data_IF_140782159854
#
_entry.id   IF_140782159854
#
_cell.length_a   1.000
_cell.length_b   1.000
_cell.length_c   1.000
_cell.angle_alpha   90.00
_cell.angle_beta   90.00
_cell.angle_gamma   90.00
#
_symmetry.space_group_name_H-M   'P 1'
#
loop_
_entity.id
_entity.type
_entity.pdbx_description
1 polymer ?
#
# COMPACT_ATOMS: atom_id res chain seq x y z
N UNK A 1 -0.45 13.82 1.32
CA UNK A 1 -1.41 12.95 1.31
C UNK A 1 -2.36 12.82 2.21
N UNK A 2 -3.98 12.83 0.98
CA UNK A 2 -4.98 12.86 2.11
C UNK A 2 -5.72 11.87 3.12
N UNK A 3 -6.47 12.29 3.71
CA UNK A 3 -6.96 10.68 5.00
C UNK A 3 -7.82 9.69 3.83
N UNK A 4 -8.20 10.52 2.93
CA UNK A 4 -9.10 9.57 1.68
C UNK A 4 -8.09 8.32 1.26
N UNK A 5 -6.89 9.37 0.90
CA UNK A 5 -5.91 7.83 0.45
C UNK A 5 -5.59 6.97 1.66
N UNK A 6 -5.21 7.37 2.39
CA UNK A 6 -5.24 6.85 3.75
C UNK A 6 -6.25 5.22 4.33
N UNK A 7 -7.59 5.88 4.02
CA UNK A 7 -8.59 4.99 4.22
C UNK A 7 -8.64 3.72 3.33
N UNK A 8 -8.50 4.73 1.95
CA UNK A 8 -8.49 3.55 1.11
C UNK A 8 -7.60 2.59 0.61
N UNK A 9 -6.11 3.24 1.52
CA UNK A 9 -5.20 1.39 1.47
C UNK A 9 -5.23 0.88 2.90
N UNK A 10 -6.09 1.39 4.41
CA UNK A 10 -6.45 0.43 5.26
C UNK A 10 -7.51 -0.19 4.67
N UNK A 11 -8.70 0.16 4.46
CA UNK A 11 -9.77 -0.73 3.92
C UNK A 11 -9.40 -1.84 2.89
N UNK A 12 -8.94 -1.43 2.03
CA UNK A 12 -8.03 -2.79 1.30
C UNK A 12 -7.32 -3.78 2.17
N UNK A 13 -6.11 -3.37 2.69
CA UNK A 13 -5.96 -4.00 3.43
C UNK A 13 -6.83 -5.05 4.60
N UNK A 14 -7.65 -4.04 5.30
CA UNK A 14 -8.27 -5.40 5.73
C UNK A 14 -9.47 -6.20 4.94
N UNK A 15 -9.64 -5.71 3.60
CA UNK A 15 -10.41 -6.71 3.10
C UNK A 15 -9.66 -7.99 2.11
N UNK A 16 -8.47 -8.06 2.22
CA UNK A 16 -7.62 -8.96 1.95
C UNK A 16 -7.25 -9.56 3.18
N UNK A 17 -7.95 -9.12 4.28
CA UNK A 17 -7.14 -9.82 5.73
C UNK A 17 -5.65 -9.86 6.00
N UNK A 18 -4.81 -8.63 5.74
CA UNK A 18 -3.49 -8.26 5.92
C UNK A 18 -3.26 -7.86 7.03
N UNK A 19 -2.46 -8.05 8.33
CA UNK A 19 -1.98 -7.05 9.05
C UNK A 19 -1.54 -6.18 8.37
N UNK A 20 -1.88 -4.56 8.79
CA UNK A 20 -1.76 -3.32 8.59
C UNK A 20 -1.50 -2.36 9.94
N UNK A 21 -0.19 -1.41 9.61
CA UNK A 21 -0.66 0.20 10.21
C UNK A 21 0.47 1.09 9.67
N UNK A 22 -0.45 2.19 9.39
CA UNK A 22 0.63 2.63 8.96
C UNK A 22 1.12 3.64 9.76
N UNK A 23 2.58 3.97 9.24
CA UNK A 23 3.60 4.70 9.89
C UNK A 23 4.55 3.48 10.67
N UNK A 24 3.94 2.94 11.10
CA UNK A 24 4.32 1.66 12.11
C UNK A 24 3.58 0.45 12.12
N UNK A 25 3.61 -0.99 12.74
CA UNK A 25 2.64 -1.79 13.33
C UNK A 25 3.07 -1.52 15.14
N UNK A 26 1.99 -0.80 15.20
CA UNK A 26 2.09 -1.16 17.20
C UNK A 26 0.88 -2.36 17.17
N UNK A 27 1.83 -3.39 17.89
CA UNK A 27 0.96 -4.57 18.68
C UNK A 27 1.70 -5.10 19.66
N UNK A 28 1.50 -5.50 20.96
CA UNK A 28 2.37 -6.29 21.44
C UNK A 28 2.33 -7.64 20.97
N UNK A 29 1.86 -8.04 20.33
CA UNK A 29 2.03 -9.62 19.62
C UNK A 29 2.29 -9.48 18.16
N UNK A 30 3.36 -9.96 17.59
CA UNK A 30 3.42 -9.35 15.86
C UNK A 30 3.04 -10.92 15.34
N UNK A 31 1.77 -10.77 14.40
CA UNK A 31 1.06 -11.31 13.38
C UNK A 31 1.81 -11.53 11.96
N UNK A 32 2.52 -12.85 11.50
CA UNK A 32 2.85 -12.33 10.34
C UNK A 32 1.69 -12.72 9.29
N UNK A 33 1.38 -12.57 8.02
CA UNK A 33 2.95 -11.59 7.55
C UNK A 33 1.82 -10.33 8.09
N UNK A 34 2.83 -9.34 8.53
CA UNK A 34 2.26 -7.94 8.26
C UNK A 34 2.54 -6.87 7.22
N UNK A 35 2.20 -5.83 7.33
CA UNK A 35 2.94 -4.43 6.81
C UNK A 35 2.58 -3.30 6.90
N UNK A 36 3.63 -2.53 6.81
CA UNK A 36 3.99 -1.13 7.42
C UNK A 36 3.41 -0.09 6.19
N UNK A 37 3.05 0.79 5.57
CA UNK A 37 2.36 1.81 5.18
C UNK A 37 3.07 3.28 5.56
N UNK A 38 3.52 3.68 4.77
CA UNK A 38 4.58 4.65 4.09
C UNK A 38 4.15 5.34 2.80
N UNK A 39 4.31 6.90 3.04
CA UNK A 39 4.31 7.63 1.41
C UNK A 39 4.98 8.23 1.25
N UNK A 40 5.56 8.99 -0.17
CA UNK A 40 6.27 9.42 -0.39
C UNK A 40 5.46 11.09 -1.84
N UNK A 41 5.22 11.86 -1.25
CA UNK A 41 4.79 12.85 -2.25
C UNK A 41 5.95 14.00 -2.88
N UNK A 42 5.21 14.54 -3.94
CA UNK A 42 6.12 14.94 -4.91
C UNK A 42 4.88 16.40 -5.22
N UNK A 43 5.21 17.48 -5.30
CA UNK A 43 4.41 18.96 -5.32
C UNK A 43 4.31 18.80 -6.83
N UNK A 44 2.99 19.11 -7.18
CA UNK A 44 2.57 18.84 -8.50
C UNK A 44 2.54 20.73 -8.46
N UNK A 45 2.76 21.22 -9.86
CA UNK A 45 2.48 22.34 -10.22
C UNK A 45 1.43 22.70 -11.06
N UNK A 46 0.73 21.29 -10.97
CA UNK A 46 -0.50 21.33 -12.12
C UNK A 46 -1.32 21.96 -11.95
N UNK A 47 -1.71 22.81 -12.57
CA UNK A 47 -2.82 23.72 -12.29
C UNK A 47 -4.55 23.05 -11.96
N UNK A 48 -4.43 21.93 -12.73
CA UNK A 48 -6.17 21.06 -13.05
C UNK A 48 -6.00 20.30 -11.41
N UNK A 49 -5.39 20.56 -10.30
CA UNK A 49 -5.78 20.13 -8.90
C UNK A 49 -5.07 18.56 -8.72
N UNK A 50 -4.75 17.77 -9.74
CA UNK A 50 -3.84 16.20 -9.69
C UNK A 50 -2.77 16.44 -9.13
N UNK A 51 -2.91 15.40 -7.87
CA UNK A 51 -1.60 15.24 -7.26
C UNK A 51 -1.02 13.49 -7.38
N UNK A 52 0.03 13.41 -7.61
CA UNK A 52 0.67 12.20 -7.71
C UNK A 52 1.65 11.85 -6.41
N UNK A 53 1.63 10.85 -6.09
CA UNK A 53 2.10 10.39 -4.69
C UNK A 53 2.71 8.66 -4.74
N UNK A 54 3.21 8.12 -4.08
CA UNK A 54 3.61 6.78 -3.99
C UNK A 54 3.04 6.50 -2.64
N UNK A 55 2.51 5.71 -2.31
CA UNK A 55 2.71 4.30 -1.51
C UNK A 55 3.10 3.40 -1.40
N UNK A 56 4.09 3.11 0.11
CA UNK A 56 5.06 2.45 0.13
C UNK A 56 4.23 1.37 0.86
N UNK A 57 3.87 0.00 0.64
CA UNK A 57 3.51 -0.95 1.76
C UNK A 57 5.10 -1.78 2.35
N UNK A 58 5.75 -2.14 3.38
CA UNK A 58 6.65 -3.23 3.93
C UNK A 58 6.15 -4.19 4.10
N UNK A 59 6.14 -5.41 3.79
CA UNK A 59 6.09 -6.59 4.14
C UNK A 59 6.88 -7.46 4.65
N UNK A 60 6.44 -7.74 6.08
CA UNK A 60 7.58 -8.57 7.07
C UNK A 60 6.81 -10.11 7.13
N UNK A 61 7.63 -10.89 6.74
CA UNK A 61 7.08 -12.85 7.23
C UNK A 61 8.19 -13.40 7.83
N UNK A 62 8.28 -14.10 8.73
CA UNK A 62 9.01 -15.22 9.32
C UNK A 62 8.66 -16.79 9.45
N UNK A 63 9.66 -17.39 9.42
CA UNK A 63 9.43 -18.73 8.84
C UNK A 63 9.97 -19.18 8.08
N UNK A 64 9.32 -20.76 8.04
CA UNK A 64 9.65 -21.44 6.56
C UNK A 64 9.66 -21.10 5.29
N UNK A 65 8.08 -20.54 5.58
CA UNK A 65 7.26 -20.57 4.43
C UNK A 65 7.33 -19.04 3.99
N UNK A 66 7.90 -18.20 5.01
CA UNK A 66 8.29 -16.51 4.95
C UNK A 66 7.59 -16.30 3.41
N UNK A 67 8.56 -16.36 2.77
CA UNK A 67 8.56 -15.89 0.88
C UNK A 67 7.60 -16.56 0.02
N UNK A 68 7.25 -17.44 0.18
CA UNK A 68 5.72 -17.63 -0.12
C UNK A 68 4.19 -17.45 0.32
N UNK A 69 4.16 -16.61 1.31
CA UNK A 69 3.81 -16.08 2.11
C UNK A 69 3.44 -14.70 1.98
N UNK A 70 4.97 -13.87 1.86
CA UNK A 70 4.71 -12.89 1.00
C UNK A 70 3.83 -12.53 -0.32
N UNK A 71 4.68 -13.45 -1.13
CA UNK A 71 4.17 -13.69 -2.26
C UNK A 71 2.53 -13.92 -2.46
N UNK A 72 2.23 -14.34 -1.77
CA UNK A 72 0.74 -14.99 -1.41
C UNK A 72 0.03 -13.34 -1.66
N UNK A 73 0.85 -12.81 -0.47
CA UNK A 73 -0.20 -11.44 -0.15
C UNK A 73 0.16 -10.55 -1.23
N UNK A 74 0.89 -10.35 -1.48
CA UNK A 74 1.66 -9.54 -2.87
C UNK A 74 0.97 -9.53 -4.03
N UNK A 75 0.66 -10.50 -4.23
CA UNK A 75 -0.39 -10.98 -5.51
C UNK A 75 -2.20 -10.81 -5.28
N UNK A 76 -2.14 -10.80 -3.91
CA UNK A 76 -3.73 -10.25 -3.72
C UNK A 76 -3.62 -8.32 -4.08
N UNK A 77 -2.87 -7.78 -2.94
CA UNK A 77 -2.32 -6.69 -3.24
C UNK A 77 -2.40 -6.00 -4.35
N UNK A 78 -1.77 -6.95 -5.60
CA UNK A 78 -1.61 -6.82 -6.86
C UNK A 78 -2.89 -6.76 -7.82
N UNK A 79 -3.99 -7.86 -7.54
CA UNK A 79 -5.36 -8.13 -8.17
C UNK A 79 -5.94 -6.93 -7.52
N UNK A 80 -6.16 -6.50 -6.37
CA UNK A 80 -6.96 -5.51 -5.91
C UNK A 80 -6.68 -4.19 -6.44
N UNK A 81 -5.40 -3.88 -6.50
CA UNK A 81 -5.07 -2.76 -7.08
C UNK A 81 -4.56 -2.49 -8.27
N UNK A 82 -5.15 -2.57 -8.96
CA UNK A 82 -4.69 -3.38 -10.57
C UNK A 82 -3.99 -2.31 -11.54
N UNK A 83 -3.17 -2.47 -11.58
CA UNK A 83 -2.45 -2.04 -12.40
C UNK A 83 -2.62 -1.23 -13.68
N UNK A 84 -3.61 -1.63 -14.47
CA UNK A 84 -4.66 -0.76 -15.27
C UNK A 84 -5.82 -0.40 -15.48
N UNK A 85 -6.63 -0.90 -14.29
CA UNK A 85 -7.73 -0.45 -14.03
C UNK A 85 -7.54 0.60 -12.81
N UNK A 86 -6.76 -0.41 -12.09
CA UNK A 86 -7.00 0.79 -10.65
C UNK A 86 -7.56 0.62 -9.20
N UNK A 87 -7.97 1.14 -8.59
CA UNK A 87 -8.91 1.68 -7.60
C UNK A 87 -9.01 2.72 -7.12
N UNK A 88 -10.74 2.85 -7.58
CA UNK A 88 -11.22 4.36 -7.39
C UNK A 88 -11.72 4.79 -6.55
N UNK A 89 -11.62 5.47 -6.11
CA UNK A 89 -12.77 6.33 -5.25
C UNK A 89 -13.20 7.29 -5.36
N UNK A 90 -14.69 7.83 -5.12
CA UNK A 90 -15.31 9.29 -5.76
C UNK A 90 -15.89 9.40 -3.88
N UNK A 91 -14.94 10.68 -3.86
CA UNK A 91 -16.51 11.47 -2.52
C UNK A 91 -17.43 12.20 -2.49
N UNK A 92 -18.08 12.49 -2.04
CA UNK A 92 -19.14 13.22 -1.75
C UNK A 92 -19.26 14.37 -2.75
N UNK A 93 -18.19 15.32 -2.41
CA UNK A 93 -17.71 16.56 -3.04
C UNK A 93 -17.24 16.55 -3.99
N UNK A 94 -17.08 15.38 -4.64
CA UNK A 94 -16.23 14.90 -6.43
C UNK A 94 -14.62 14.69 -6.42
N UNK A 95 -14.33 14.54 -4.82
CA UNK A 95 -12.54 14.45 -4.85
C UNK A 95 -12.46 13.08 -5.16
N UNK A 96 -11.14 13.05 -5.84
CA UNK A 96 -11.22 11.19 -6.23
C UNK A 96 -9.81 11.19 -5.63
N UNK A 97 -9.95 9.58 -5.87
CA UNK A 97 -8.49 8.82 -5.34
C UNK A 97 -8.41 8.15 -6.06
N UNK A 98 -7.15 7.74 -6.74
CA UNK A 98 -7.37 5.98 -7.56
C UNK A 98 -5.69 5.32 -7.30
N UNK A 99 -5.84 4.14 -7.15
CA UNK A 99 -4.77 3.50 -6.58
C UNK A 99 -4.33 2.78 -7.37
N UNK A 100 -3.10 2.61 -7.75
CA UNK A 100 -2.90 1.29 -8.83
C UNK A 100 -1.31 0.55 -8.50
N UNK A 101 -1.06 -0.68 -8.42
CA UNK A 101 -0.07 -1.86 -7.89
C UNK A 101 0.89 -1.05 -9.46
N UNK A 102 1.89 -0.82 -8.88
CA UNK A 102 3.55 -0.62 -9.66
C UNK A 102 4.39 -1.18 -9.59
N UNK A 103 4.50 -1.77 -8.70
CA UNK A 103 6.13 -2.94 -8.35
C UNK A 103 5.92 -3.82 -7.05
N UNK A 104 6.92 -4.25 -7.05
CA UNK A 104 7.11 -5.00 -5.55
C UNK A 104 8.65 -5.11 -5.89
N UNK A 105 9.06 -5.33 -4.92
CA UNK A 105 10.96 -5.77 -4.69
C UNK A 105 11.53 -6.42 -3.17
N UNK A 106 11.63 -7.54 -3.06
CA UNK A 106 12.02 -8.62 -2.10
C UNK A 106 13.62 -7.66 -1.41
N UNK A 107 13.38 -7.43 0.01
CA UNK A 107 14.41 -6.43 0.48
C UNK A 107 14.62 -7.29 1.17
N UNK A 108 16.65 -7.36 1.25
CA UNK A 108 17.25 -8.29 1.76
C UNK A 108 17.33 -7.83 3.74
N UNK A 109 16.96 -8.85 4.58
CA UNK A 109 17.01 -8.35 6.22
C UNK A 109 18.55 -8.75 6.43
N UNK A 110 19.26 -9.77 6.50
CA UNK A 110 20.34 -10.34 7.22
C UNK A 110 20.36 -11.70 7.91
N UNK A 111 18.97 -11.65 7.79
CA UNK A 111 18.15 -12.63 8.85
C UNK A 111 17.76 -13.68 7.86
N UNK A 112 17.55 -15.09 7.88
CA UNK A 112 17.54 -16.12 6.51
C UNK A 112 16.08 -16.41 7.07
N UNK A 113 15.38 -16.36 8.45
CA UNK A 113 14.41 -16.51 8.85
C UNK A 113 12.97 -15.50 8.71
N UNK A 114 13.64 -14.07 8.47
CA UNK A 114 12.83 -13.14 7.99
C UNK A 114 12.96 -12.31 6.74
N UNK A 115 11.85 -12.68 6.26
CA UNK A 115 11.59 -12.02 4.56
C UNK A 115 10.86 -10.86 4.76
N UNK A 116 11.53 -9.62 3.82
CA UNK A 116 10.62 -8.39 3.84
C UNK A 116 10.44 -8.24 2.31
N UNK A 117 9.56 -7.53 1.93
CA UNK A 117 9.24 -6.54 0.50
C UNK A 117 8.53 -5.55 0.48
N UNK A 118 9.19 -4.78 -0.48
CA UNK A 118 8.17 -3.61 -0.24
C UNK A 118 7.48 -3.48 -1.88
N UNK A 119 6.24 -3.20 -1.55
CA UNK A 119 5.14 -2.99 -2.77
C UNK A 119 4.97 -1.31 -2.79
N UNK A 120 5.27 -0.72 -4.47
CA UNK A 120 4.77 0.39 -4.30
C UNK A 120 3.74 0.73 -5.18
N UNK A 121 2.88 1.55 -4.78
CA UNK A 121 1.51 1.68 -5.36
C UNK A 121 1.61 2.95 -5.89
N UNK A 122 1.29 3.26 -6.52
CA UNK A 122 0.82 5.13 -7.55
C UNK A 122 -0.63 5.30 -7.10
N UNK A 123 -0.52 6.68 -6.25
CA UNK A 123 -1.85 7.30 -5.89
C UNK A 123 -2.03 8.28 -6.77
N UNK A 124 -2.90 8.62 -7.27
CA UNK A 124 -3.68 9.85 -7.88
C UNK A 124 -4.84 10.64 -7.13
N UNK A 125 -4.79 11.69 -7.00
CA UNK A 125 -5.81 12.40 -6.23
C UNK A 125 -6.17 13.62 -7.21
N UNK A 126 -7.39 14.02 -7.14
CA UNK A 126 -8.19 15.25 -7.91
C UNK A 126 -8.86 15.80 -6.62
N UNK A 127 -8.71 17.16 -6.03
CA UNK A 127 -9.40 17.99 -5.58
C UNK A 127 -10.17 18.65 -5.85
N UNK A 128 -11.31 18.88 -5.49
CA UNK A 128 -12.29 20.14 -6.07
C UNK A 128 -12.21 20.95 -5.07
N UNK A 129 -11.94 22.44 -5.69
CA UNK A 129 -11.79 23.69 -4.63
C UNK A 129 -13.04 24.42 -4.03
#
# INVERSE_FOLDING_TARGET
MSKMVLRVISDAMKSLGLEYGFGGYISDNLVYPYFIGEYSEFESDTESGLQESTFMLTGFARGRDAALTLEEAVDGIRDYFNRISGKTVIADNGSAVAVFYSSALVVPTGDAKLKRIQVNLDVKEWKVN
#
